data_IF_168789252345
#
_entry.id   IF_168789252345
#
_cell.length_a   1.000
_cell.length_b   1.000
_cell.length_c   1.000
_cell.angle_alpha   90.00
_cell.angle_beta   90.00
_cell.angle_gamma   90.00
#
_symmetry.space_group_name_H-M   'P 1'
#
loop_
_entity.id
_entity.type
_entity.pdbx_description
1 polymer ?
#
# COMPACT_ATOMS: atom_id res chain seq x y z
N UNK A 1 -11.37 -8.82 -1.45
CA UNK A 1 -10.37 -7.80 -0.82
C UNK A 1 -9.76 -7.92 0.50
N UNK A 2 -8.99 -7.89 1.20
CA UNK A 2 -8.54 -7.98 2.31
C UNK A 2 -7.28 -7.27 3.23
N UNK A 3 -7.68 -6.41 4.20
CA UNK A 3 -6.25 -5.98 4.81
C UNK A 3 -5.23 -6.38 5.18
N UNK A 4 -4.30 -6.01 4.54
CA UNK A 4 -2.71 -6.64 4.00
C UNK A 4 -2.17 -6.20 5.56
N UNK A 5 -2.25 -5.00 6.52
CA UNK A 5 -1.40 -4.47 7.00
C UNK A 5 -0.87 -2.92 6.50
N UNK A 6 -0.25 -2.39 7.49
CA UNK A 6 0.75 -1.11 6.95
C UNK A 6 2.47 -1.33 6.50
N UNK A 7 2.72 -0.66 5.64
CA UNK A 7 4.29 -0.61 5.32
C UNK A 7 4.68 0.61 5.28
N UNK A 8 5.96 1.03 5.82
CA UNK A 8 6.33 2.57 6.26
C UNK A 8 7.29 2.76 5.04
N UNK A 9 6.75 3.51 4.32
CA UNK A 9 7.17 4.11 2.85
C UNK A 9 8.07 5.36 3.37
N UNK A 10 8.68 6.17 2.14
CA UNK A 10 9.14 7.79 1.88
C UNK A 10 7.89 8.08 0.90
N UNK A 11 7.08 8.76 1.22
CA UNK A 11 6.44 9.58 0.14
C UNK A 11 7.43 10.59 -0.84
N UNK A 12 7.45 10.08 -1.91
CA UNK A 12 8.17 11.24 -2.74
C UNK A 12 7.91 13.12 -2.97
N UNK A 13 6.57 13.33 -3.04
CA UNK A 13 6.20 14.38 -2.74
C UNK A 13 6.39 15.27 -1.84
N UNK A 14 6.98 14.66 -0.56
CA UNK A 14 7.27 15.61 0.71
C UNK A 14 7.94 15.06 1.67
N UNK A 15 8.75 13.67 0.99
CA UNK A 15 10.10 13.60 1.22
C UNK A 15 9.92 12.77 2.67
N UNK A 16 8.50 12.79 3.39
CA UNK A 16 8.47 12.25 4.79
C UNK A 16 8.20 10.46 4.58
N UNK A 17 8.44 9.71 5.87
CA UNK A 17 7.70 8.40 6.05
C UNK A 17 6.57 8.39 6.51
N UNK A 18 5.61 7.24 5.69
CA UNK A 18 4.28 7.47 6.08
C UNK A 18 3.63 5.91 5.65
N UNK A 19 3.02 5.63 6.70
CA UNK A 19 2.55 4.39 5.79
C UNK A 19 1.30 4.14 4.83
N UNK A 20 1.52 3.11 3.75
CA UNK A 20 1.15 2.84 3.00
C UNK A 20 -0.11 1.77 3.41
N UNK A 21 -1.10 1.77 3.60
CA UNK A 21 -2.31 0.76 4.04
C UNK A 21 -2.36 -0.28 2.90
N UNK A 22 -1.99 -1.64 2.88
CA UNK A 22 -2.04 -2.62 1.96
C UNK A 22 -3.21 -3.37 1.95
N UNK A 23 -3.60 -3.86 0.65
CA UNK A 23 -4.69 -4.58 0.34
C UNK A 23 -4.38 -5.33 -0.73
N UNK A 24 -5.07 -7.13 -0.57
CA UNK A 24 -4.70 -7.96 -1.18
C UNK A 24 -5.84 -8.86 -1.51
N UNK A 25 -5.40 -9.75 -2.46
CA UNK A 25 -6.67 -10.98 -2.74
C UNK A 25 -6.02 -12.27 -2.79
N UNK A 26 -6.37 -13.35 -2.85
CA UNK A 26 -6.42 -14.89 -2.97
C UNK A 26 -5.74 -14.56 -4.50
N UNK A 27 -6.16 -14.26 -5.59
CA UNK A 27 -5.11 -14.42 -6.66
C UNK A 27 -3.88 -13.42 -6.47
N UNK A 28 -3.12 -13.11 -5.50
CA UNK A 28 -1.51 -12.41 -5.09
C UNK A 28 -1.99 -11.20 -6.14
N UNK A 29 -2.46 -10.31 -5.96
CA UNK A 29 -2.49 -8.66 -6.32
C UNK A 29 -2.99 -8.35 -4.84
N UNK A 30 -1.48 -7.35 -5.25
CA UNK A 30 -1.26 -6.36 -3.89
C UNK A 30 -1.67 -4.84 -4.71
N UNK A 31 -2.93 -4.51 -3.81
CA UNK A 31 -2.16 -3.06 -3.76
C UNK A 31 -2.04 -2.03 -2.50
N UNK A 32 -2.22 -0.64 -2.50
CA UNK A 32 -1.95 -0.12 -1.61
C UNK A 32 -2.48 1.41 -1.73
N UNK A 33 -2.34 2.35 -0.84
CA UNK A 33 -2.92 3.85 -0.81
C UNK A 33 -2.02 4.28 0.43
N UNK A 34 -1.52 5.63 0.33
CA UNK A 34 -1.24 6.10 1.74
C UNK A 34 -2.59 6.29 3.24
N UNK A 35 -1.87 5.98 3.90
CA UNK A 35 -3.01 5.88 5.16
C UNK A 35 -3.54 6.73 5.38
N UNK A 36 -2.74 7.75 5.55
CA UNK A 36 -3.44 9.46 5.99
C UNK A 36 -4.49 9.92 4.59
N UNK A 37 -4.05 9.02 3.51
CA UNK A 37 -5.09 9.52 2.23
C UNK A 37 -5.84 8.57 2.08
N UNK A 38 -6.73 7.37 3.24
CA UNK A 38 -7.82 6.96 2.69
C UNK A 38 -8.28 6.89 1.36
N UNK A 39 -8.98 7.81 1.41
CA UNK A 39 -9.94 8.20 0.06
C UNK A 39 -9.31 8.19 -1.35
N UNK A 40 -8.23 8.09 -1.34
CA UNK A 40 -7.20 8.20 -2.80
C UNK A 40 -7.35 6.60 -3.32
N UNK A 41 -7.37 6.63 -4.72
CA UNK A 41 -7.20 5.40 -5.38
C UNK A 41 -6.12 3.93 -4.66
N UNK A 42 -7.03 2.88 -5.02
CA UNK A 42 -5.42 1.75 -4.64
C UNK A 42 -4.63 2.00 -5.81
N UNK A 43 -3.51 1.84 -5.46
CA UNK A 43 -2.23 2.29 -6.32
C UNK A 43 -1.56 0.67 -6.68
N UNK A 44 -0.99 0.27 -7.22
CA UNK A 44 -0.52 -1.24 -7.82
C UNK A 44 0.58 -1.15 -6.74
N UNK A 45 1.04 -2.56 -5.71
CA UNK A 45 2.22 -2.33 -5.33
C UNK A 45 3.09 -2.62 -5.74
N UNK A 46 4.29 -1.88 -6.50
CA UNK A 46 5.42 -2.45 -7.00
C UNK A 46 6.21 -3.65 -7.14
N UNK A 47 6.26 -4.16 -5.62
CA UNK A 47 7.06 -5.07 -5.24
C UNK A 47 5.88 -5.94 -4.23
N UNK A 48 5.21 -6.93 -4.59
CA UNK A 48 3.89 -7.23 -4.43
C UNK A 48 4.52 -8.80 -3.36
N UNK A 49 5.69 -9.01 -4.36
CA UNK A 49 6.33 -10.66 -3.53
C UNK A 49 6.77 -10.46 -2.62
N UNK A 50 7.07 -9.05 -1.44
CA UNK A 50 7.11 -8.75 -0.49
C UNK A 50 5.86 -9.34 0.59
N UNK A 51 5.00 -9.53 0.12
CA UNK A 51 3.77 -9.43 0.64
C UNK A 51 2.69 -10.27 0.78
N UNK A 52 3.14 -11.83 -0.27
CA UNK A 52 2.84 -12.61 -0.74
C UNK A 52 2.78 -13.98 0.79
#
# INVERSE_FOLDING_TARGET
MEFGGFVLCRREEDDERVCRSLWKCPARHVWWHWADRPDEALEVCPMPEAFL
#
